data_IF_711322239258
#
_entry.id   IF_711322239258
#
_cell.length_a   1.000
_cell.length_b   1.000
_cell.length_c   1.000
_cell.angle_alpha   90.00
_cell.angle_beta   90.00
_cell.angle_gamma   90.00
#
_symmetry.space_group_name_H-M   'P 1'
#
loop_
_entity.id
_entity.type
_entity.pdbx_description
1 polymer ?
#
# COMPACT_ATOMS: atom_id res chain seq x y z
N UNK A 1 -33.95 -8.82 26.52
CA UNK A 1 -34.00 -8.27 25.42
C UNK A 1 -33.15 -7.01 26.03
N UNK A 2 -31.41 -6.60 25.64
CA UNK A 2 -31.15 -5.32 25.59
C UNK A 2 -31.53 -4.88 23.83
N UNK A 3 -31.81 -3.31 24.07
CA UNK A 3 -32.55 -2.54 22.68
C UNK A 3 -31.26 -2.53 22.18
N UNK A 4 -31.78 -2.85 20.63
CA UNK A 4 -30.94 -2.57 19.32
C UNK A 4 -30.69 -0.83 19.61
N UNK A 5 -31.00 0.24 20.36
CA UNK A 5 -30.51 1.57 20.76
C UNK A 5 -29.29 1.35 21.19
N UNK A 6 -29.03 1.15 22.20
CA UNK A 6 -27.54 1.12 22.60
C UNK A 6 -26.72 1.05 22.15
N UNK A 7 -26.32 0.39 20.83
CA UNK A 7 -25.06 -0.17 19.93
C UNK A 7 -24.44 0.86 19.32
N UNK A 8 -24.99 2.71 19.54
CA UNK A 8 -24.63 3.22 18.69
C UNK A 8 -23.92 4.52 19.16
N UNK A 9 -23.57 4.66 20.62
CA UNK A 9 -23.34 6.12 20.79
C UNK A 9 -21.47 5.57 21.47
N UNK A 10 -20.87 5.34 20.60
CA UNK A 10 -19.06 5.97 20.15
C UNK A 10 -19.47 6.85 19.16
N UNK A 11 -19.29 7.99 19.90
CA UNK A 11 -19.67 8.88 18.72
C UNK A 11 -18.96 9.89 18.53
N UNK A 12 -18.38 10.34 17.18
CA UNK A 12 -17.46 11.20 16.87
C UNK A 12 -16.75 12.23 17.96
N UNK A 13 -17.77 12.88 19.10
CA UNK A 13 -17.55 13.42 19.70
C UNK A 13 -16.41 12.90 20.98
N UNK A 14 -16.32 11.91 21.21
CA UNK A 14 -15.79 11.06 22.28
C UNK A 14 -14.16 11.30 21.90
N UNK A 15 -13.88 11.11 20.36
CA UNK A 15 -12.75 11.27 19.49
C UNK A 15 -11.82 12.73 19.55
N UNK A 16 -12.88 13.45 19.51
CA UNK A 16 -12.82 14.84 19.24
C UNK A 16 -12.58 15.30 20.83
N UNK A 17 -13.16 14.96 22.02
CA UNK A 17 -12.64 15.32 23.36
C UNK A 17 -11.48 14.84 23.46
N UNK A 18 -10.64 13.32 23.03
CA UNK A 18 -9.59 13.15 22.93
C UNK A 18 -8.61 14.09 22.44
N UNK A 19 -9.07 15.40 21.39
CA UNK A 19 -7.65 16.30 21.45
C UNK A 19 -7.49 17.39 22.44
N UNK A 20 -8.76 17.51 23.08
CA UNK A 20 -8.06 18.28 24.72
C UNK A 20 -7.34 17.43 25.64
N UNK A 21 -7.09 16.17 25.24
CA UNK A 21 -6.16 15.38 25.97
C UNK A 21 -5.29 14.90 25.52
N UNK A 22 -4.92 15.50 24.32
CA UNK A 22 -4.00 15.09 23.52
C UNK A 22 -3.10 15.66 22.53
N UNK A 23 -3.34 17.02 23.27
CA UNK A 23 -2.39 17.60 22.69
C UNK A 23 -1.13 17.12 23.69
N UNK A 24 0.14 17.66 22.89
CA UNK A 24 1.34 16.77 23.46
C UNK A 24 1.45 18.56 24.65
N UNK A 25 1.39 18.05 25.65
CA UNK A 25 1.61 19.17 26.67
C UNK A 25 2.97 19.38 25.99
N UNK A 26 2.67 20.21 25.32
CA UNK A 26 4.41 20.99 24.93
C UNK A 26 4.35 22.27 26.32
N UNK A 27 4.85 21.39 27.29
CA UNK A 27 5.46 22.19 28.50
C UNK A 27 6.32 21.99 27.80
N UNK A 28 6.96 23.01 27.11
CA UNK A 28 7.76 24.27 27.58
C UNK A 28 7.72 24.46 28.71
N UNK A 29 8.60 23.97 29.71
CA UNK A 29 8.57 24.31 31.14
C UNK A 29 8.49 25.88 31.23
N UNK A 30 6.92 26.40 30.96
CA UNK A 30 7.04 27.52 32.20
C UNK A 30 7.97 27.83 33.47
N UNK A 31 8.89 28.37 33.28
CA UNK A 31 9.65 28.10 34.56
C UNK A 31 9.11 29.14 36.05
N UNK A 32 7.96 28.71 36.24
CA UNK A 32 7.79 28.63 37.36
C UNK A 32 8.32 28.57 38.68
N UNK A 33 9.05 28.90 38.98
CA UNK A 33 10.27 28.83 40.59
C UNK A 33 9.68 28.38 41.59
N UNK A 34 9.06 26.91 40.97
CA UNK A 34 8.60 26.37 42.58
C UNK A 34 10.68 26.35 43.25
N UNK A 35 9.79 26.62 44.73
CA UNK A 35 10.84 26.29 45.69
C UNK A 35 12.21 25.49 45.53
N UNK A 36 13.21 25.76 44.68
CA UNK A 36 14.95 24.79 44.86
C UNK A 36 14.47 23.90 45.99
N UNK A 37 14.09 22.65 45.55
CA UNK A 37 14.34 21.41 46.87
C UNK A 37 15.91 21.86 47.31
N UNK A 38 15.89 21.39 48.37
CA UNK A 38 17.47 21.48 49.09
C UNK A 38 17.93 19.77 49.11
N UNK A 39 18.78 19.81 47.81
CA UNK A 39 19.63 18.43 47.56
C UNK A 39 20.92 18.76 47.77
N UNK A 40 21.27 19.52 48.21
CA UNK A 40 22.66 19.64 48.57
C UNK A 40 23.22 18.01 48.91
N UNK A 41 22.92 17.40 49.08
CA UNK A 41 22.78 15.43 49.62
C UNK A 41 22.17 15.02 48.94
N UNK A 42 21.85 14.22 47.76
CA UNK A 42 21.22 12.99 47.00
C UNK A 42 21.73 12.13 47.17
N UNK A 43 21.84 10.57 47.79
CA UNK A 43 22.03 10.01 47.65
C UNK A 43 21.39 8.91 46.58
N UNK A 44 21.70 7.50 46.51
CA UNK A 44 21.19 7.08 45.63
C UNK A 44 20.43 6.48 45.30
N UNK A 45 19.61 5.83 46.95
CA UNK A 45 18.03 5.60 47.06
C UNK A 45 17.15 6.66 47.30
N UNK A 46 17.61 8.29 46.84
CA UNK A 46 16.71 9.28 47.02
C UNK A 46 16.43 9.48 45.40
N UNK A 47 17.39 9.53 45.06
CA UNK A 47 16.93 9.17 43.15
C UNK A 47 15.68 8.82 42.58
N UNK A 48 15.56 7.54 43.71
CA UNK A 48 14.62 6.29 43.26
C UNK A 48 13.42 7.16 43.47
N UNK A 49 13.18 7.88 44.43
CA UNK A 49 12.01 8.77 45.18
C UNK A 49 11.86 9.84 44.65
N UNK A 50 12.70 10.32 43.38
CA UNK A 50 12.41 11.51 42.82
C UNK A 50 11.07 11.38 41.80
N UNK A 51 10.22 12.27 41.57
CA UNK A 51 9.30 12.50 40.43
C UNK A 51 10.11 12.78 39.02
N UNK A 52 9.64 12.11 37.74
CA UNK A 52 9.79 12.31 36.31
C UNK A 52 10.62 13.98 36.42
N UNK A 53 9.84 15.19 37.16
CA UNK A 53 10.15 16.47 36.54
C UNK A 53 11.30 16.92 37.69
N UNK A 54 11.39 16.06 38.80
CA UNK A 54 12.80 16.39 39.58
C UNK A 54 14.00 15.70 38.76
N UNK A 55 13.87 14.68 38.33
CA UNK A 55 14.73 14.13 37.40
C UNK A 55 15.40 14.45 36.40
N UNK A 56 14.78 15.65 35.62
CA UNK A 56 14.47 15.75 33.99
C UNK A 56 15.19 17.35 34.88
N UNK A 57 15.04 18.00 35.42
CA UNK A 57 15.90 19.21 36.51
C UNK A 57 16.72 19.06 36.83
N UNK A 58 17.57 17.66 37.58
CA UNK A 58 18.85 17.32 38.06
C UNK A 58 19.73 17.06 36.74
N UNK A 59 19.11 16.53 35.71
CA UNK A 59 20.05 16.31 34.33
C UNK A 59 20.38 17.83 33.93
N UNK A 60 19.82 18.44 33.82
CA UNK A 60 20.24 19.98 33.79
C UNK A 60 21.27 20.70 34.28
N UNK A 61 21.48 20.17 35.45
CA UNK A 61 22.96 20.67 36.84
C UNK A 61 24.26 20.27 36.05
N UNK A 62 25.03 21.74 35.77
CA UNK A 62 26.46 21.61 35.30
C UNK A 62 26.97 20.91 37.22
N UNK A 63 26.70 20.71 37.76
CA UNK A 63 27.62 20.01 39.03
C UNK A 63 26.11 19.62 39.97
N UNK A 64 26.20 17.95 39.55
CA UNK A 64 25.64 17.41 40.31
C UNK A 64 26.29 16.88 41.99
N UNK A 65 25.44 17.25 43.09
CA UNK A 65 26.05 16.93 44.96
C UNK A 65 26.32 15.24 44.26
N UNK A 66 27.45 14.48 45.03
CA UNK A 66 27.88 13.56 44.96
C UNK A 66 28.47 12.90 46.15
N UNK A 67 27.96 12.03 46.94
CA UNK A 67 28.47 11.42 48.08
C UNK A 67 29.34 10.15 47.68
N UNK A 68 30.51 9.97 47.59
CA UNK A 68 31.77 8.95 47.39
C UNK A 68 30.91 8.04 46.05
N UNK A 69 30.50 8.63 45.10
CA UNK A 69 29.93 7.97 43.24
C UNK A 69 30.68 8.69 42.57
N UNK A 70 31.82 8.36 41.67
CA UNK A 70 32.12 9.10 40.71
C UNK A 70 31.00 9.82 39.10
N UNK A 71 30.68 11.30 39.74
CA UNK A 71 29.85 11.81 38.83
C UNK A 71 29.05 11.01 37.52
N UNK A 72 30.16 10.27 36.64
CA UNK A 72 29.71 9.37 35.85
C UNK A 72 28.54 8.18 35.84
N UNK A 73 29.02 7.89 36.66
CA UNK A 73 27.81 6.41 37.67
C UNK A 73 26.59 7.56 38.19
N UNK A 74 26.64 8.21 38.59
CA UNK A 74 25.30 8.96 38.97
C UNK A 74 24.03 9.50 37.75
N UNK A 75 24.87 9.91 36.67
CA UNK A 75 24.63 10.37 35.48
C UNK A 75 23.72 9.19 34.89
N UNK A 76 24.60 8.02 34.64
CA UNK A 76 24.06 6.59 33.59
C UNK A 76 23.12 6.06 34.55
N UNK A 77 22.67 6.48 36.12
CA UNK A 77 21.83 5.46 36.93
C UNK A 77 20.33 6.79 36.52
N UNK A 78 20.99 7.96 36.68
CA UNK A 78 19.57 8.75 36.59
C UNK A 78 19.20 8.62 34.74
N UNK A 79 19.62 8.70 33.76
CA UNK A 79 19.17 8.23 32.56
C UNK A 79 18.63 6.72 32.51
N UNK A 80 18.90 6.06 33.33
CA UNK A 80 18.40 4.60 33.34
C UNK A 80 17.11 4.60 34.42
N UNK A 81 17.19 5.23 35.61
CA UNK A 81 15.65 5.55 36.12
C UNK A 81 15.09 6.44 35.12
N UNK A 82 15.29 7.33 34.64
CA UNK A 82 14.29 7.93 33.75
C UNK A 82 13.94 7.06 32.34
N UNK A 83 14.15 6.61 31.68
CA UNK A 83 13.86 5.28 31.15
C UNK A 83 12.76 4.53 31.88
N UNK A 84 13.60 3.90 32.98
CA UNK A 84 12.40 3.03 33.30
C UNK A 84 11.38 4.11 33.93
N UNK A 85 11.13 4.91 34.62
CA UNK A 85 9.91 6.19 34.84
C UNK A 85 8.98 6.05 33.18
N UNK A 86 9.85 6.34 32.48
CA UNK A 86 9.15 6.95 31.11
C UNK A 86 8.11 4.91 30.73
N UNK A 87 9.32 4.17 30.81
CA UNK A 87 8.69 3.27 30.26
C UNK A 87 7.81 2.15 31.05
N UNK A 88 7.69 2.77 32.12
CA UNK A 88 6.26 2.52 33.59
C UNK A 88 4.83 3.59 32.74
N UNK A 89 5.49 4.82 32.74
CA UNK A 89 4.21 5.42 32.21
C UNK A 89 3.98 4.90 30.78
N UNK A 90 4.28 4.59 30.34
CA UNK A 90 4.26 4.18 28.74
C UNK A 90 2.86 2.60 29.30
N UNK A 91 3.75 2.01 29.54
CA UNK A 91 2.82 0.37 30.17
C UNK A 91 1.42 0.80 30.72
N UNK A 92 1.69 2.08 31.80
CA UNK A 92 0.33 2.29 31.90
C UNK A 92 -0.71 2.96 31.67
N UNK A 93 -0.05 3.99 30.47
CA UNK A 93 -0.72 4.83 29.45
C UNK A 93 -1.55 3.47 28.40
N UNK A 94 -0.93 2.37 28.51
CA UNK A 94 -1.16 1.15 27.03
C UNK A 94 -2.38 0.48 28.30
N UNK A 95 -2.46 0.37 29.24
CA UNK A 95 -3.81 -0.37 30.26
C UNK A 95 -5.01 0.45 29.86
N UNK A 96 -4.14 1.72 30.55
CA UNK A 96 -5.99 2.87 30.40
C UNK A 96 -5.98 2.76 28.68
N UNK A 97 -5.09 3.14 27.98
CA UNK A 97 -6.05 2.92 26.52
C UNK A 97 -6.97 1.68 26.10
N UNK A 98 -5.96 0.69 26.73
CA UNK A 98 -6.91 -0.67 26.17
C UNK A 98 -8.05 -0.60 27.02
N UNK A 99 -8.05 -0.19 28.22
CA UNK A 99 -9.42 -0.15 29.13
C UNK A 99 -10.31 0.82 28.11
N UNK A 100 -10.14 1.74 27.77
CA UNK A 100 -11.09 2.97 26.86
C UNK A 100 -11.28 2.73 25.64
N UNK A 101 -10.25 2.39 24.51
CA UNK A 101 -10.20 2.22 23.66
C UNK A 101 -9.76 0.84 23.28
N UNK A 102 -10.65 -0.74 23.33
CA UNK A 102 -10.15 -2.00 23.25
C UNK A 102 -10.10 -2.23 21.63
N UNK A 103 -8.69 -2.62 21.71
CA UNK A 103 -8.18 -2.66 19.75
C UNK A 103 -9.16 -3.82 19.05
N UNK A 104 -9.51 -4.63 20.00
CA UNK A 104 -10.33 -5.98 19.56
C UNK A 104 -11.72 -5.29 18.62
N UNK A 105 -12.33 -4.03 19.17
CA UNK A 105 -13.17 -3.78 18.73
C UNK A 105 -12.88 -3.31 17.47
N UNK A 106 -11.79 -2.40 16.80
CA UNK A 106 -11.50 -1.86 15.87
C UNK A 106 -10.50 -2.57 14.42
N UNK A 107 -9.61 -3.74 15.63
CA UNK A 107 -9.15 -4.24 14.64
C UNK A 107 -10.05 -5.32 13.45
N UNK A 108 -9.94 -5.44 12.49
CA UNK A 108 -10.50 -6.78 11.68
C UNK A 108 -10.35 -7.53 12.57
N UNK A 109 -10.93 -8.98 13.00
CA UNK A 109 -11.23 -10.38 13.51
C UNK A 109 -10.29 -11.26 12.33
N UNK A 110 -10.32 -11.44 11.04
CA UNK A 110 -10.06 -11.44 9.90
C UNK A 110 -8.91 -11.85 9.97
N UNK A 111 -8.30 -10.64 9.80
CA UNK A 111 -7.05 -9.95 8.62
C UNK A 111 -6.10 -9.61 10.25
N UNK A 112 -6.58 -9.21 11.24
CA UNK A 112 -5.44 -8.61 12.52
C UNK A 112 -5.12 -7.32 12.12
N UNK A 113 -5.64 -6.44 11.07
CA UNK A 113 -5.58 -4.81 10.67
C UNK A 113 -6.34 -4.52 10.81
N UNK A 114 -5.91 -3.03 10.52
CA UNK A 114 -7.18 -1.66 11.12
C UNK A 114 -8.11 -1.87 9.39
N UNK A 115 -8.86 -1.87 9.57
CA UNK A 115 -10.32 -2.49 8.06
C UNK A 115 -10.18 -1.00 7.22
N UNK A 116 -9.93 -1.10 6.01
CA UNK A 116 -9.61 -0.15 5.71
C UNK A 116 -11.36 0.27 4.79
N UNK A 117 -12.18 -0.73 4.58
CA UNK A 117 -13.61 -0.79 4.27
C UNK A 117 -14.11 -1.74 5.27
N UNK A 118 -14.10 -1.15 6.07
CA UNK A 118 -14.99 -1.66 7.51
C UNK A 118 -16.55 -1.74 7.29
N UNK A 119 -16.99 -2.89 7.40
CA UNK A 119 -18.19 -3.90 8.07
C UNK A 119 -18.35 -4.52 8.65
N UNK A 120 -19.74 -4.34 9.05
CA UNK A 120 -20.56 -5.28 10.55
C UNK A 120 -21.12 -6.29 9.82
N UNK A 121 -20.91 -7.61 9.78
CA UNK A 121 -21.73 -8.71 9.64
C UNK A 121 -22.48 -9.09 10.03
N UNK A 122 -23.94 -9.79 9.78
CA UNK A 122 -24.49 -9.90 11.09
C UNK A 122 -24.20 -10.89 12.62
N UNK A 123 -23.08 -11.07 12.74
CA UNK A 123 -22.66 -11.93 13.83
C UNK A 123 -22.26 -10.30 15.20
N UNK A 124 -22.67 -9.13 14.51
CA UNK A 124 -21.84 -7.83 14.92
C UNK A 124 -20.82 -7.58 15.09
N UNK A 125 -19.66 -8.63 14.49
CA UNK A 125 -18.13 -8.18 14.29
C UNK A 125 -17.88 -7.54 13.17
N UNK A 126 -16.99 -6.68 13.49
CA UNK A 126 -16.09 -5.76 12.91
C UNK A 126 -15.14 -6.66 11.81
N UNK A 127 -15.26 -6.34 10.65
CA UNK A 127 -14.42 -6.78 9.68
C UNK A 127 -14.16 -6.02 8.45
N UNK A 128 -13.21 -6.17 7.30
CA UNK A 128 -12.40 -5.93 6.42
C UNK A 128 -13.25 -6.24 5.15
N UNK A 129 -14.06 -5.63 4.64
CA UNK A 129 -15.19 -5.90 3.80
C UNK A 129 -14.60 -7.05 2.75
N UNK A 130 -13.34 -6.48 2.01
CA UNK A 130 -12.76 -7.92 0.88
C UNK A 130 -12.17 -9.22 1.41
N UNK A 131 -11.93 -8.92 3.18
CA UNK A 131 -11.84 -10.51 3.00
C UNK A 131 -12.80 -11.02 4.36
N UNK A 132 -14.16 -10.57 4.55
CA UNK A 132 -14.86 -11.17 4.74
C UNK A 132 -16.17 -11.42 3.63
N UNK A 133 -15.63 -11.14 2.16
CA UNK A 133 -16.56 -11.47 1.42
C UNK A 133 -15.71 -12.57 0.57
N UNK A 134 -13.89 -12.68 0.54
CA UNK A 134 -13.94 -13.98 0.41
C UNK A 134 -14.09 -14.93 1.15
N UNK A 135 -14.22 -14.75 2.41
CA UNK A 135 -14.35 -15.75 3.34
C UNK A 135 -15.86 -16.64 3.25
N UNK A 136 -17.15 -15.39 2.80
CA UNK A 136 -18.21 -16.27 2.74
C UNK A 136 -18.51 -16.81 1.35
N UNK A 137 -17.85 -16.30 -0.04
CA UNK A 137 -17.61 -16.32 -1.50
C UNK A 137 -16.60 -18.30 -1.18
N UNK A 138 -15.65 -18.68 -0.50
CA UNK A 138 -15.71 -20.06 -0.54
C UNK A 138 -16.44 -20.71 0.28
N UNK A 139 -17.20 -20.21 1.45
CA UNK A 139 -18.29 -21.39 2.00
C UNK A 139 -19.05 -21.59 1.09
N UNK A 140 -19.72 -20.30 0.32
CA UNK A 140 -20.54 -20.63 -0.87
C UNK A 140 -20.03 -21.84 -1.75
N UNK A 141 -19.26 -21.85 -2.27
CA UNK A 141 -18.30 -22.73 -3.61
C UNK A 141 -17.81 -24.04 -2.87
N UNK A 142 -18.02 -24.02 -1.27
CA UNK A 142 -18.25 -25.75 -0.79
C UNK A 142 -19.35 -25.77 -0.13
N UNK A 143 -20.23 -25.07 -0.89
CA UNK A 143 -21.75 -25.52 -0.16
C UNK A 143 -21.85 -25.89 1.61
N UNK A 144 -21.26 -25.16 2.03
CA UNK A 144 -20.84 -24.94 3.62
C UNK A 144 -21.82 -23.84 3.96
N UNK A 145 -22.30 -24.27 5.31
CA UNK A 145 -23.12 -23.05 6.19
C UNK A 145 -21.98 -21.94 6.43
N UNK A 146 -22.74 -20.75 6.20
CA UNK A 146 -21.97 -19.69 6.67
C UNK A 146 -21.62 -19.37 7.94
N UNK A 147 -20.98 -19.55 8.35
CA UNK A 147 -20.18 -19.32 9.50
C UNK A 147 -19.63 -18.31 10.78
N UNK A 148 -19.82 -17.83 11.48
CA UNK A 148 -18.64 -16.42 12.38
C UNK A 148 -17.12 -17.29 12.50
N UNK A 149 -16.95 -16.02 11.96
CA UNK A 149 -14.79 -16.28 12.14
C UNK A 149 -14.81 -16.37 13.22
N UNK A 150 -15.58 -15.55 14.37
CA UNK A 150 -15.47 -15.20 16.13
C UNK A 150 -16.14 -16.29 16.52
N UNK A 151 -17.30 -16.61 16.18
CA UNK A 151 -18.20 -16.95 17.48
C UNK A 151 -18.25 -18.26 16.46
N UNK A 152 -18.33 -19.10 15.88
CA UNK A 152 -18.64 -20.60 14.50
C UNK A 152 -19.97 -20.96 14.42
N UNK A 153 -20.77 -20.39 15.08
CA UNK A 153 -22.23 -19.90 14.65
C UNK A 153 -22.60 -19.77 13.70
N UNK A 154 -23.96 -20.22 13.02
CA UNK A 154 -24.35 -19.66 11.76
C UNK A 154 -24.68 -18.18 11.77
N UNK A 155 -24.35 -17.62 10.54
CA UNK A 155 -24.77 -15.87 10.21
C UNK A 155 -24.83 -16.27 8.65
N UNK A 156 -25.26 -15.17 8.21
CA UNK A 156 -26.39 -14.92 7.35
C UNK A 156 -24.86 -14.46 6.05
N UNK A 157 -24.95 -14.10 5.10
CA UNK A 157 -24.43 -13.13 4.03
C UNK A 157 -24.53 -11.70 4.23
N UNK A 158 -25.17 -11.28 4.78
CA UNK A 158 -25.96 -9.58 4.75
C UNK A 158 -24.10 -9.17 5.52
N UNK A 159 -23.87 -7.83 4.98
CA UNK A 159 -22.56 -7.11 5.45
C UNK A 159 -23.09 -5.63 5.20
N UNK A 160 -23.32 -4.93 6.90
CA UNK A 160 -23.70 -3.71 6.62
C UNK A 160 -21.94 -2.60 6.62
N UNK A 161 -22.06 -2.11 5.72
CA UNK A 161 -20.96 -0.65 5.55
C UNK A 161 -21.18 0.08 6.92
N UNK A 162 -20.08 0.34 7.17
CA UNK A 162 -19.46 1.07 8.86
C UNK A 162 -18.48 1.97 8.60
N UNK A 163 -18.90 3.18 7.56
CA UNK A 163 -17.79 4.27 6.97
C UNK A 163 -17.18 4.96 8.50
N UNK A 164 -18.27 5.29 9.35
CA UNK A 164 -18.19 5.83 10.80
C UNK A 164 -17.05 5.40 11.41
N UNK A 165 -17.05 4.11 11.17
CA UNK A 165 -15.67 3.45 12.53
C UNK A 165 -14.01 3.66 11.38
N UNK A 166 -13.96 3.87 9.94
CA UNK A 166 -12.71 4.70 9.46
C UNK A 166 -12.38 5.63 9.79
N UNK A 167 -13.74 6.88 9.99
CA UNK A 167 -12.87 7.78 10.66
C UNK A 167 -12.69 7.93 11.88
N UNK A 168 -13.04 6.90 12.46
CA UNK A 168 -12.67 7.19 14.16
C UNK A 168 -11.33 6.34 14.09
N UNK A 169 -10.91 5.23 12.92
CA UNK A 169 -9.44 5.07 13.02
C UNK A 169 -8.82 6.10 12.67
N UNK A 170 -8.81 7.04 11.65
CA UNK A 170 -8.14 8.11 11.28
C UNK A 170 -8.29 9.31 12.41
N UNK A 171 -9.14 9.17 13.15
CA UNK A 171 -9.05 9.95 14.23
C UNK A 171 -7.87 9.57 15.51
N UNK A 172 -8.02 8.24 15.95
CA UNK A 172 -7.36 7.48 16.90
C UNK A 172 -5.79 7.51 16.32
N UNK A 173 -5.66 7.24 14.56
CA UNK A 173 -4.51 7.67 14.19
C UNK A 173 -3.81 8.48 14.23
N UNK A 174 -4.46 9.53 13.64
CA UNK A 174 -4.13 11.44 13.70
C UNK A 174 -3.60 12.04 15.64
N UNK A 175 -4.13 10.96 16.22
CA UNK A 175 -4.23 11.64 17.89
C UNK A 175 -3.04 10.66 18.53
N UNK A 176 -2.32 9.91 17.73
CA UNK A 176 -1.52 8.95 18.09
C UNK A 176 -1.83 7.97 19.61
N UNK A 177 -3.04 7.71 19.03
CA UNK A 177 -3.69 6.91 19.98
C UNK A 177 -3.46 5.44 20.44
N UNK A 178 -3.68 4.73 18.63
CA UNK A 178 -2.89 3.44 18.79
C UNK A 178 -1.32 3.69 18.50
N UNK A 179 -1.17 2.89 19.61
CA UNK A 179 0.57 3.00 19.65
C UNK A 179 1.59 1.54 18.84
N UNK A 180 0.87 0.74 18.19
CA UNK A 180 1.17 -0.26 17.76
C UNK A 180 1.99 0.43 16.10
N UNK A 181 3.21 1.11 15.70
CA UNK A 181 3.65 1.62 14.84
C UNK A 181 3.66 0.52 13.53
N UNK A 182 3.04 -0.58 14.02
CA UNK A 182 3.29 -1.52 12.38
C UNK A 182 2.07 -0.86 12.16
N UNK A 183 0.65 -1.24 12.97
CA UNK A 183 -0.74 -1.00 12.41
C UNK A 183 -1.04 0.15 11.85
N UNK A 184 -0.14 1.72 12.68
CA UNK A 184 -0.54 2.83 12.00
C UNK A 184 0.22 3.12 10.70
N UNK A 185 1.68 2.39 10.66
CA UNK A 185 2.22 2.54 9.50
C UNK A 185 1.56 1.93 8.23
N UNK A 186 1.15 0.94 8.49
CA UNK A 186 0.77 -0.26 7.39
C UNK A 186 -0.82 0.83 7.01
N UNK A 187 -1.83 1.29 7.91
CA UNK A 187 -3.15 2.31 8.05
C UNK A 187 -2.04 3.28 6.90
N UNK A 188 -1.56 4.11 7.32
CA UNK A 188 -0.78 5.45 6.39
C UNK A 188 -0.09 5.14 5.04
N UNK A 189 0.44 4.10 4.93
CA UNK A 189 0.55 3.30 3.56
C UNK A 189 -0.64 2.86 3.06
N UNK A 190 -1.37 2.36 3.57
CA UNK A 190 -2.68 2.10 2.70
C UNK A 190 -3.46 3.20 2.19
N UNK A 191 -3.76 4.01 2.82
CA UNK A 191 -4.29 5.37 2.94
C UNK A 191 -3.96 6.28 1.56
N UNK A 192 -2.63 6.19 2.17
CA UNK A 192 -1.79 7.05 0.98
C UNK A 192 -1.60 6.02 -0.68
N UNK A 193 -1.78 5.03 -0.44
CA UNK A 193 -2.44 3.69 -2.04
C UNK A 193 -3.84 4.36 -2.21
N UNK A 194 -4.66 4.52 -1.33
CA UNK A 194 -5.83 4.92 -1.75
C UNK A 194 -6.41 6.20 -2.43
N UNK A 195 -5.77 7.12 -1.99
CA UNK A 195 -5.23 8.81 -2.36
C UNK A 195 -4.89 8.73 -3.51
N UNK A 196 -3.92 8.13 -3.40
CA UNK A 196 -2.75 8.07 -5.15
C UNK A 196 -3.97 7.12 -6.36
N UNK A 197 -4.80 6.22 -6.00
CA UNK A 197 -5.54 5.71 -6.96
C UNK A 197 -7.01 6.23 -7.42
N UNK A 198 -7.12 7.71 -6.46
CA UNK A 198 -8.37 8.41 -6.18
C UNK A 198 -7.67 9.78 -7.09
N UNK A 199 -6.30 10.18 -6.94
CA UNK A 199 -5.74 10.95 -7.59
C UNK A 199 -5.26 10.55 -9.32
N UNK A 200 -5.15 9.01 -9.37
CA UNK A 200 -4.84 8.72 -11.08
C UNK A 200 -6.25 8.64 -11.66
N UNK A 201 -7.77 8.56 -11.11
CA UNK A 201 -8.96 8.35 -11.61
C UNK A 201 -9.19 9.57 -11.87
N UNK A 202 -8.74 10.60 -10.98
CA UNK A 202 -9.21 12.38 -11.38
C UNK A 202 -8.12 12.54 -12.53
N UNK A 203 -7.18 12.37 -12.73
CA UNK A 203 -6.10 12.54 -13.94
C UNK A 203 -6.71 11.40 -15.22
N UNK A 204 -7.00 10.72 -14.84
CA UNK A 204 -8.20 10.04 -16.39
C UNK A 204 -9.03 10.55 -16.36
N UNK A 205 -9.57 11.13 -15.50
CA UNK A 205 -11.15 11.90 -15.86
C UNK A 205 -10.61 12.95 -16.62
N UNK A 206 -9.53 13.55 -16.40
CA UNK A 206 -9.33 15.62 -17.12
C UNK A 206 -8.55 14.45 -18.41
N UNK A 207 -8.51 13.85 -18.85
CA UNK A 207 -7.74 13.34 -20.84
C UNK A 207 -6.63 12.82 -20.14
N UNK A 208 -5.70 12.89 -19.07
CA UNK A 208 -4.32 12.48 -19.15
C UNK A 208 -4.29 11.03 -19.05
N UNK A 209 -3.71 10.73 -20.74
CA UNK A 209 -3.05 9.53 -21.28
C UNK A 209 -2.50 8.44 -20.50
N UNK A 210 -1.53 9.02 -19.52
CA UNK A 210 -0.30 8.59 -18.70
C UNK A 210 -1.58 8.20 -17.71
N UNK A 211 -2.17 8.63 -16.99
CA UNK A 211 -3.37 7.96 -15.93
C UNK A 211 -4.06 6.90 -16.45
N UNK A 212 -4.16 7.14 -17.58
CA UNK A 212 -5.33 6.34 -18.31
C UNK A 212 -4.38 4.89 -18.41
N UNK A 213 -3.27 5.32 -19.06
CA UNK A 213 -2.80 3.92 -19.37
C UNK A 213 -1.97 3.31 -17.73
N UNK A 214 -2.20 4.00 -16.72
CA UNK A 214 -1.71 3.60 -15.52
C UNK A 214 -2.58 2.63 -14.47
N UNK A 215 -4.21 3.55 -14.93
CA UNK A 215 -4.99 2.92 -14.85
C UNK A 215 -5.21 0.90 -15.23
N UNK A 216 -5.03 1.14 -16.65
CA UNK A 216 -4.83 -0.31 -17.38
C UNK A 216 -3.77 -1.25 -17.11
N UNK A 217 -3.28 -0.89 -16.66
CA UNK A 217 -1.82 -1.57 -15.49
C UNK A 217 -2.41 -1.82 -14.12
N UNK A 218 -2.52 -1.20 -13.33
CA UNK A 218 -3.22 -1.15 -12.04
C UNK A 218 -4.47 -2.00 -12.07
N UNK A 219 -5.54 -2.21 -12.88
CA UNK A 219 -6.42 -3.21 -12.88
C UNK A 219 -6.14 -4.53 -13.24
N UNK A 220 -5.06 -4.38 -14.13
CA UNK A 220 -4.65 -5.38 -15.29
C UNK A 220 -3.43 -6.91 -14.64
N UNK A 221 -2.93 -5.32 -13.65
CA UNK A 221 -2.51 -6.53 -12.56
C UNK A 221 -2.94 -6.76 -11.02
N UNK A 222 -3.83 -5.99 -10.90
CA UNK A 222 -4.28 -5.92 -9.32
C UNK A 222 -3.94 -5.39 -8.05
N UNK A 223 -2.81 -4.36 -8.94
CA UNK A 223 -2.18 -3.96 -7.84
C UNK A 223 -2.90 -2.09 -7.16
N UNK A 224 -2.23 -1.35 -6.73
CA UNK A 224 -2.94 -0.24 -6.33
C UNK A 224 -4.13 -0.37 -5.26
N UNK A 225 -4.31 -1.08 -4.95
CA UNK A 225 -5.55 -1.69 -4.02
C UNK A 225 -7.13 -1.23 -4.53
N UNK A 226 -6.52 -1.98 -5.97
CA UNK A 226 -7.97 -2.29 -6.89
C UNK A 226 -7.77 -3.83 -7.17
N UNK A 227 -8.97 -4.95 -7.51
CA UNK A 227 -8.91 -5.86 -7.87
C UNK A 227 -8.10 -6.10 -9.06
N UNK A 228 -8.01 -7.34 -9.61
CA UNK A 228 -7.07 -7.73 -11.16
C UNK A 228 -8.40 -7.90 -11.52
N UNK A 229 -8.28 -7.09 -12.61
CA UNK A 229 -9.88 -7.30 -13.80
C UNK A 229 -8.96 -6.80 -15.05
N UNK A 230 -8.79 -7.93 -15.97
CA UNK A 230 -8.49 -7.49 -17.32
C UNK A 230 -9.32 -7.25 -18.16
N UNK A 231 -11.01 -6.82 -17.95
CA UNK A 231 -12.01 -6.63 -19.02
C UNK A 231 -11.28 -4.83 -18.72
N UNK A 232 -11.57 -4.85 -17.50
CA UNK A 232 -11.51 -3.43 -16.97
C UNK A 232 -10.08 -2.39 -17.07
N UNK A 233 -9.27 -3.41 -17.51
CA UNK A 233 -7.66 -2.93 -17.60
C UNK A 233 -8.10 -2.94 -19.63
N UNK A 234 -8.43 -3.54 -20.24
CA UNK A 234 -8.77 -3.36 -21.67
C UNK A 234 -9.74 -2.03 -21.71
N UNK A 235 -10.75 -2.29 -21.24
CA UNK A 235 -11.55 -0.34 -21.30
C UNK A 235 -11.00 0.77 -21.28
N UNK A 236 -9.68 0.67 -20.03
CA UNK A 236 -8.84 1.95 -20.17
C UNK A 236 -7.69 2.00 -20.60
N UNK A 237 -7.11 0.99 -21.32
CA UNK A 237 -6.16 0.88 -22.94
C UNK A 237 -7.56 1.55 -24.17
N UNK A 238 -8.19 1.20 -24.31
CA UNK A 238 -9.00 1.66 -25.14
C UNK A 238 -9.35 3.52 -25.07
N UNK A 239 -9.81 3.72 -23.70
CA UNK A 239 -9.59 5.40 -23.52
C UNK A 239 -8.55 6.07 -23.73
N UNK A 240 -7.09 5.49 -23.30
CA UNK A 240 -6.21 5.67 -23.21
C UNK A 240 -5.48 5.89 -25.48
N UNK A 241 -6.00 4.92 -25.93
CA UNK A 241 -6.23 5.16 -27.12
C UNK A 241 -7.20 6.14 -28.23
N UNK A 242 -7.98 6.12 -27.80
CA UNK A 242 -9.01 7.02 -27.89
C UNK A 242 -8.79 8.49 -27.66
N UNK A 243 -7.77 8.44 -26.75
CA UNK A 243 -7.08 9.73 -26.06
C UNK A 243 -5.86 9.84 -26.68
N UNK A 244 -5.46 9.17 -27.66
CA UNK A 244 -4.01 9.50 -28.38
C UNK A 244 -2.58 9.00 -28.03
N UNK A 245 -2.78 8.20 -27.06
CA UNK A 245 -2.00 7.10 -26.12
C UNK A 245 -1.52 6.16 -27.46
N UNK A 246 -0.05 6.81 -27.38
CA UNK A 246 0.85 5.09 -27.94
C UNK A 246 1.04 4.18 -27.53
N UNK A 247 1.31 4.40 -25.96
CA UNK A 247 1.87 2.66 -25.62
C UNK A 247 0.10 2.41 -25.50
N UNK A 248 -1.05 3.30 -24.86
CA UNK A 248 -2.64 2.01 -24.69
C UNK A 248 -2.59 1.90 -26.14
N UNK A 249 -2.70 2.30 -26.79
CA UNK A 249 -2.69 1.54 -28.67
C UNK A 249 -1.93 0.09 -28.59
N UNK A 250 -0.78 0.37 -27.85
CA UNK A 250 0.17 -0.86 -28.59
C UNK A 250 -0.41 -2.01 -27.32
N UNK A 251 -0.86 -1.64 -26.14
CA UNK A 251 -1.83 -2.68 -25.23
C UNK A 251 -3.18 -2.74 -25.85
N UNK A 252 -3.69 -2.08 -26.22
CA UNK A 252 -5.28 -2.20 -26.49
C UNK A 252 -4.70 -3.71 -27.57
N UNK A 253 -3.97 -3.40 -28.62
CA UNK A 253 -3.19 -4.55 -29.73
C UNK A 253 -3.08 -5.90 -29.26
N UNK A 254 -2.01 -5.47 -28.18
CA UNK A 254 -1.92 -7.13 -27.36
C UNK A 254 -2.88 -7.27 -26.49
N UNK A 255 -3.79 -6.84 -26.24
CA UNK A 255 -5.50 -7.07 -25.78
C UNK A 255 -5.86 -8.31 -27.20
N UNK A 256 -6.37 -7.54 -28.35
CA UNK A 256 -6.72 -8.17 -29.25
C UNK A 256 -6.08 -9.66 -29.54
N UNK A 257 -4.86 -9.38 -29.61
CA UNK A 257 -4.07 -10.35 -30.09
C UNK A 257 -3.95 -11.64 -29.38
N UNK A 258 -4.15 -11.57 -27.85
CA UNK A 258 -4.13 -12.24 -27.01
C UNK A 258 -5.16 -12.55 -26.20
N UNK A 259 -6.14 -11.98 -26.25
CA UNK A 259 -7.84 -12.23 -25.86
C UNK A 259 -7.87 -11.83 -24.17
N UNK A 260 -7.04 -10.68 -23.84
CA UNK A 260 -6.78 -10.41 -22.61
C UNK A 260 -7.19 -9.36 -22.74
N UNK A 261 -8.70 -9.77 -21.87
CA UNK A 261 -10.05 -9.08 -21.50
C UNK A 261 -10.69 -8.60 -21.98
N UNK A 262 -10.91 -9.66 -23.46
CA UNK A 262 -11.40 -8.99 -24.92
C UNK A 262 -13.10 -10.43 -24.86
N UNK A 263 -13.59 -10.55 -25.19
CA UNK A 263 -14.76 -11.27 -25.27
C UNK A 263 -14.44 -12.40 -26.69
N UNK A 264 -13.80 -11.47 -27.82
CA UNK A 264 -13.01 -12.33 -28.98
C UNK A 264 -11.32 -12.09 -29.42
N UNK A 265 -10.81 -12.93 -29.55
CA UNK A 265 -9.45 -12.40 -30.35
C UNK A 265 -9.49 -12.05 -31.73
N UNK A 266 -9.09 -11.00 -31.80
CA UNK A 266 -8.85 -10.75 -33.43
C UNK A 266 -7.52 -10.65 -33.64
N UNK A 267 -7.09 -11.39 -34.28
CA UNK A 267 -5.16 -10.92 -34.33
C UNK A 267 -4.76 -10.00 -35.63
N UNK A 268 -5.61 -9.73 -36.63
CA UNK A 268 -5.69 -8.76 -37.68
C UNK A 268 -5.72 -7.79 -37.28
N UNK A 269 -6.80 -7.36 -36.30
CA UNK A 269 -7.13 -5.94 -35.17
C UNK A 269 -6.32 -5.54 -34.81
N UNK A 270 -5.89 -6.64 -33.85
CA UNK A 270 -4.82 -6.32 -32.89
C UNK A 270 -2.96 -6.21 -33.01
N UNK A 271 -2.84 -6.66 -34.75
CA UNK A 271 -1.55 -6.50 -35.18
C UNK A 271 -1.44 -5.43 -35.79
N UNK A 272 -2.90 -4.39 -36.40
CA UNK A 272 -3.11 -3.46 -37.46
C UNK A 272 -2.50 -2.14 -35.71
N UNK A 273 -2.88 -2.08 -34.80
CA UNK A 273 -2.74 -1.46 -33.64
C UNK A 273 -1.34 -1.30 -33.07
N UNK A 274 -0.97 -2.62 -32.48
CA UNK A 274 0.94 -3.18 -32.78
C UNK A 274 1.29 -2.54 -34.00
N UNK A 275 1.40 -2.56 -35.42
CA UNK A 275 2.05 -1.51 -36.44
C UNK A 275 1.70 -0.34 -36.08
N UNK A 276 0.93 -0.10 -35.93
CA UNK A 276 0.16 1.94 -35.97
C UNK A 276 1.34 2.32 -34.64
N UNK A 277 1.09 1.43 -33.52
CA UNK A 277 2.11 2.08 -32.37
C UNK A 277 3.44 1.91 -32.81
N UNK A 278 4.11 1.34 -33.17
CA UNK A 278 5.67 0.63 -33.35
C UNK A 278 5.70 1.97 -34.51
N UNK A 279 4.98 2.35 -35.53
CA UNK A 279 5.21 3.10 -35.99
C UNK A 279 5.27 4.20 -35.75
N UNK A 280 4.66 4.80 -34.62
CA UNK A 280 4.78 5.73 -33.72
C UNK A 280 6.16 5.99 -32.71
N UNK A 281 6.63 4.93 -32.77
CA UNK A 281 8.28 4.64 -31.87
C UNK A 281 7.68 4.16 -30.60
N UNK A 282 7.13 2.84 -30.84
CA UNK A 282 6.93 2.22 -29.10
C UNK A 282 7.70 1.30 -28.98
N UNK A 283 8.51 1.26 -28.48
CA UNK A 283 9.62 -0.15 -28.33
C UNK A 283 9.42 -1.54 -28.24
N UNK A 284 8.09 -1.76 -27.51
CA UNK A 284 6.82 -2.67 -27.08
C UNK A 284 6.30 -3.00 -27.96
N UNK A 285 5.85 -1.90 -28.70
CA UNK A 285 5.25 -2.66 -30.37
C UNK A 285 5.75 -2.45 -31.32
N UNK A 286 7.18 -2.24 -31.25
CA UNK A 286 8.19 -2.98 -32.46
C UNK A 286 8.43 -3.95 -31.85
N UNK A 287 8.95 -4.31 -30.65
CA UNK A 287 8.96 -5.79 -30.33
C UNK A 287 8.03 -6.53 -30.53
N UNK A 288 6.69 -6.38 -30.21
CA UNK A 288 5.39 -7.45 -30.46
C UNK A 288 5.65 -7.53 -32.29
N UNK A 289 5.61 -6.52 -32.60
CA UNK A 289 5.47 -6.73 -34.64
C UNK A 289 6.98 -7.65 -34.81
N UNK A 290 8.04 -7.43 -34.72
CA UNK A 290 9.10 -8.24 -35.03
C UNK A 290 8.79 -9.29 -34.59
N UNK A 291 8.42 -9.64 -33.23
CA UNK A 291 8.56 -11.35 -33.02
C UNK A 291 7.28 -11.99 -33.53
N UNK A 292 6.41 -10.99 -34.34
CA UNK A 292 4.87 -11.68 -35.17
C UNK A 292 5.63 -11.69 -36.44
N UNK A 293 6.69 -11.23 -36.95
CA UNK A 293 7.31 -11.41 -38.27
C UNK A 293 8.14 -12.43 -38.27
N UNK A 294 8.78 -12.79 -37.09
CA UNK A 294 9.87 -13.76 -37.57
C UNK A 294 9.47 -15.13 -37.06
N UNK A 295 8.32 -15.12 -36.15
CA UNK A 295 7.60 -16.28 -36.03
C UNK A 295 6.65 -16.73 -36.96
N UNK A 296 6.32 -15.98 -37.70
CA UNK A 296 4.98 -16.28 -38.76
C UNK A 296 3.41 -16.04 -37.63
N UNK A 297 3.70 -15.55 -36.72
CA UNK A 297 2.32 -15.51 -35.69
C UNK A 297 1.41 -14.15 -35.87
N UNK A 298 0.47 -14.72 -34.96
CA UNK A 298 -1.09 -13.46 -35.61
C UNK A 298 -1.49 -13.57 -36.68
N UNK A 299 -1.52 -14.14 -37.90
CA UNK A 299 -1.78 -13.73 -38.88
C UNK A 299 -0.46 -13.17 -39.72
N UNK A 300 0.54 -13.21 -39.47
CA UNK A 300 1.31 -12.65 -40.05
C UNK A 300 2.62 -13.63 -40.86
N UNK A 301 3.00 -13.46 -41.92
CA UNK A 301 3.27 -14.26 -42.58
C UNK A 301 4.85 -13.98 -41.82
N UNK A 302 5.78 -15.00 -42.50
CA UNK A 302 7.42 -15.09 -41.97
C UNK A 302 7.94 -14.09 -42.54
N UNK A 303 9.03 -13.16 -42.37
CA UNK A 303 9.30 -12.27 -42.46
C UNK A 303 10.38 -11.84 -41.72
N UNK A 304 11.31 -12.81 -41.38
CA UNK A 304 12.63 -12.77 -40.72
C UNK A 304 13.48 -11.82 -40.90
N UNK A 305 13.90 -10.96 -41.87
CA UNK A 305 14.77 -9.68 -42.45
C UNK A 305 13.62 -8.39 -41.77
N UNK A 306 12.59 -8.70 -41.83
CA UNK A 306 11.91 -7.05 -41.51
C UNK A 306 11.49 -7.67 -39.70
N UNK A 307 11.72 -8.81 -39.82
CA UNK A 307 11.23 -9.00 -37.88
C UNK A 307 12.56 -8.55 -36.94
N UNK A 308 13.74 -8.92 -37.53
CA UNK A 308 15.03 -8.22 -36.99
C UNK A 308 14.62 -7.19 -37.29
N UNK A 309 14.98 -6.12 -38.46
CA UNK A 309 14.65 -4.93 -38.86
C UNK A 309 13.73 -4.05 -36.64
N UNK A 310 12.64 -4.80 -36.85
CA UNK A 310 11.85 -4.56 -35.80
C UNK A 310 12.50 -4.70 -34.62
N UNK A 311 12.97 -5.71 -34.31
CA UNK A 311 13.66 -6.30 -33.27
C UNK A 311 15.04 -4.76 -32.30
N UNK A 312 15.75 -4.80 -33.60
CA UNK A 312 16.30 -3.99 -33.83
C UNK A 312 15.84 -2.80 -33.35
N UNK A 313 15.21 -1.96 -34.16
CA UNK A 313 14.12 -1.15 -33.49
C UNK A 313 14.06 -0.86 -32.36
N UNK A 314 13.15 -2.25 -31.67
CA UNK A 314 12.78 -2.16 -30.38
C UNK A 314 13.88 -1.34 -29.19
N UNK A 315 14.86 -1.91 -29.46
CA UNK A 315 16.26 -1.87 -28.67
C UNK A 315 16.85 -0.64 -29.13
N UNK A 316 16.63 0.37 -30.00
CA UNK A 316 17.33 1.41 -30.84
C UNK A 316 16.75 2.72 -29.40
N UNK A 317 17.62 3.15 -28.64
CA UNK A 317 17.21 4.62 -28.32
C UNK A 317 16.90 5.73 -28.91
N UNK A 318 17.22 5.81 -30.44
CA UNK A 318 17.24 7.02 -31.17
C UNK A 318 15.87 6.40 -32.19
N UNK A 319 15.70 5.06 -32.20
CA UNK A 319 14.73 5.05 -33.03
C UNK A 319 12.92 5.00 -32.53
N UNK A 320 13.23 4.10 -31.11
CA UNK A 320 11.92 4.17 -29.81
C UNK A 320 12.18 5.18 -29.24
N UNK A 321 11.43 6.42 -29.45
CA UNK A 321 11.72 7.42 -28.48
C UNK A 321 10.69 7.12 -27.14
N UNK A 322 9.44 6.08 -27.13
CA UNK A 322 8.89 5.45 -26.39
C UNK A 322 9.25 4.27 -25.63
N UNK A 323 10.65 4.82 -24.54
CA UNK A 323 10.60 3.29 -23.95
C UNK A 323 9.61 3.01 -23.01
N UNK A 324 9.52 1.29 -23.34
CA UNK A 324 8.39 0.92 -22.26
C UNK A 324 8.80 -0.99 -22.75
N UNK A 325 9.66 -1.35 -22.82
CA UNK A 325 10.08 -2.62 -22.89
C UNK A 325 10.37 -3.14 -21.53
N UNK A 326 10.39 -4.22 -21.04
CA UNK A 326 10.19 -5.00 -20.02
C UNK A 326 12.18 -5.77 -19.44
N UNK A 327 12.71 -5.47 -19.18
CA UNK A 327 13.47 -6.37 -18.90
C UNK A 327 13.68 -7.87 -19.55
N UNK A 328 12.65 -8.39 -19.21
CA UNK A 328 13.04 -9.61 -20.26
C UNK A 328 12.28 -9.58 -21.67
N UNK A 329 11.50 -8.52 -21.99
CA UNK A 329 11.15 -8.06 -23.21
C UNK A 329 12.22 -7.76 -24.01
N UNK A 330 13.58 -7.24 -23.54
CA UNK A 330 14.95 -6.96 -23.91
C UNK A 330 15.93 -8.07 -24.42
N UNK A 331 16.02 -8.73 -23.20
CA UNK A 331 16.55 -10.19 -23.25
C UNK A 331 16.18 -11.09 -24.26
N UNK A 332 14.94 -11.30 -24.36
CA UNK A 332 14.14 -12.16 -25.53
C UNK A 332 14.69 -11.71 -26.68
N UNK A 333 14.28 -10.02 -26.98
CA UNK A 333 14.95 -9.82 -28.09
C UNK A 333 16.39 -9.90 -28.54
N UNK A 334 17.09 -9.49 -27.65
CA UNK A 334 18.52 -9.80 -28.05
C UNK A 334 18.77 -10.87 -28.39
N UNK A 335 18.33 -12.19 -27.40
CA UNK A 335 18.42 -13.38 -28.24
C UNK A 335 18.19 -13.83 -29.33
N UNK A 336 17.07 -13.35 -29.58
CA UNK A 336 16.62 -13.74 -30.79
C UNK A 336 17.45 -13.06 -32.13
N UNK A 337 17.63 -12.08 -31.72
CA UNK A 337 19.44 -11.28 -32.47
C UNK A 337 20.12 -11.90 -32.93
N UNK A 338 21.10 -12.49 -31.47
CA UNK A 338 21.72 -13.01 -31.33
C UNK A 338 21.59 -14.43 -32.25
N UNK A 339 20.81 -15.47 -31.85
CA UNK A 339 20.69 -16.35 -32.52
C UNK A 339 20.40 -16.73 -34.06
N UNK A 340 19.48 -15.39 -34.72
CA UNK A 340 19.75 -14.99 -35.83
C UNK A 340 21.21 -15.04 -37.08
N UNK A 341 22.10 -14.27 -36.07
CA UNK A 341 23.24 -14.37 -36.61
C UNK A 341 24.21 -15.06 -36.42
N UNK A 342 24.25 -16.00 -35.48
CA UNK A 342 24.83 -17.29 -35.25
C UNK A 342 24.20 -18.54 -36.60
N UNK A 343 23.14 -18.50 -36.47
CA UNK A 343 22.63 -19.20 -37.51
C UNK A 343 22.92 -18.26 -38.88
N UNK A 344 23.12 -17.12 -39.71
CA UNK A 344 23.11 -17.34 -40.20
C UNK A 344 25.10 -17.43 -40.92
N UNK A 345 25.95 -17.17 -39.77
CA UNK A 345 27.53 -17.54 -40.24
C UNK A 345 27.19 -19.04 -40.27
N UNK A 346 26.87 -19.74 -40.08
CA UNK A 346 26.94 -20.97 -40.30
C UNK A 346 26.27 -22.01 -41.64
N UNK A 347 25.49 -20.77 -42.04
CA UNK A 347 24.96 -21.36 -43.56
C UNK A 347 25.79 -21.06 -44.72
N UNK A 348 26.91 -20.29 -44.37
CA UNK A 348 28.15 -20.23 -45.50
C UNK A 348 28.87 -21.48 -45.55
N UNK A 349 28.78 -21.48 -46.86
CA UNK A 349 30.07 -23.05 -46.83
C UNK A 349 31.44 -22.30 -46.82
N UNK A 350 32.10 -23.09 -46.01
CA UNK A 350 33.25 -22.88 -46.19
C UNK A 350 33.97 -22.47 -47.94
N UNK A 351 34.80 -21.57 -48.11
CA UNK A 351 35.33 -21.45 -49.32
C UNK A 351 36.60 -22.21 -49.75
#
# INVERSE_FOLDING_TARGET
MISVSDAFKMTYKDAVSCTKLVEPRKVAPSFAATRRPDLSNVSVDDVRKLTYKELQGLCQWKRLPSKGLKKSHLRQRLVAEIKKQEKQEEMQRREELDTQFPLDKIVCFLSKKLPPNPVRAEDGYLYDEPVIQAYIETAKKEDRAITSPATKQLMGDRLFPAPSVKEYINALVDCEVIVDENLVSLWKKQGRQEAAMDALKASAASGDTSAMLKLGFAFGAGTSCVPKDSTVACTWFQKGHAAGCVRATAWLGYCYITGYGVEHTCSVKGMAFIAIAAAKGSDFAAYVLGRALYCGKYGMPVDMDEGVRWLQKSLSQHDCPLQNLTNRERDEAQNILVNHVVVADESTPPN
#
